data_IF_480499790087
#
_entry.id   IF_480499790087
#
_cell.length_a   1.000
_cell.length_b   1.000
_cell.length_c   1.000
_cell.angle_alpha   90.00
_cell.angle_beta   90.00
_cell.angle_gamma   90.00
#
_symmetry.space_group_name_H-M   'P 1'
#
loop_
_entity.id
_entity.type
_entity.pdbx_description
1 polymer ?
#
# COMPACT_ATOMS: atom_id res chain seq x y z
N UNK A 1 64.80 11.22 -52.63
CA UNK A 1 64.14 11.17 -51.73
C UNK A 1 63.28 12.07 -50.43
N UNK A 2 62.26 12.99 -50.93
CA UNK A 2 62.15 14.10 -50.01
C UNK A 2 61.17 13.51 -49.13
N UNK A 3 61.18 14.25 -47.88
CA UNK A 3 61.22 14.02 -46.60
C UNK A 3 59.66 13.62 -46.21
N UNK A 4 58.75 12.61 -46.15
CA UNK A 4 57.60 12.56 -45.87
C UNK A 4 57.51 12.48 -44.12
N UNK A 5 58.32 12.05 -43.21
CA UNK A 5 58.51 12.13 -42.00
C UNK A 5 57.52 12.74 -41.20
N UNK A 6 56.67 14.18 -41.09
CA UNK A 6 56.39 14.86 -40.97
C UNK A 6 54.98 14.86 -40.98
N UNK A 7 54.47 14.14 -42.45
CA UNK A 7 53.33 14.24 -42.61
C UNK A 7 52.13 13.34 -41.94
N UNK A 8 52.59 12.43 -41.42
CA UNK A 8 51.64 10.93 -40.45
C UNK A 8 51.47 11.59 -39.10
N UNK A 9 52.77 12.51 -38.70
CA UNK A 9 51.78 13.22 -37.63
C UNK A 9 50.71 14.14 -37.71
N UNK A 10 51.28 15.35 -38.58
CA UNK A 10 49.72 15.79 -38.63
C UNK A 10 48.69 15.07 -39.05
N UNK A 11 48.68 14.30 -40.25
CA UNK A 11 46.92 13.35 -40.04
C UNK A 11 46.70 12.92 -38.62
N UNK A 12 47.63 12.25 -37.97
CA UNK A 12 47.30 11.94 -36.14
C UNK A 12 46.86 13.15 -35.63
N UNK A 13 47.41 14.28 -35.24
CA UNK A 13 46.68 15.74 -35.00
C UNK A 13 45.41 15.94 -35.21
N UNK A 14 45.43 15.74 -36.65
CA UNK A 14 44.10 16.43 -37.41
C UNK A 14 42.65 15.53 -36.74
N UNK A 15 42.81 13.92 -37.15
CA UNK A 15 42.34 12.87 -36.91
C UNK A 15 41.54 12.55 -35.30
N UNK A 16 42.74 13.67 -34.57
CA UNK A 16 42.36 13.65 -32.69
C UNK A 16 41.41 14.61 -32.52
N UNK A 17 41.90 16.16 -33.52
CA UNK A 17 41.09 17.06 -33.11
C UNK A 17 39.49 16.92 -33.38
N UNK A 18 39.08 15.77 -34.44
CA UNK A 18 38.10 15.71 -34.99
C UNK A 18 37.02 14.93 -34.00
N UNK A 19 38.26 13.90 -33.09
CA UNK A 19 37.23 12.88 -32.53
C UNK A 19 36.84 13.16 -31.13
N UNK A 20 38.16 14.25 -30.84
CA UNK A 20 37.31 14.96 -29.51
C UNK A 20 36.40 15.88 -30.07
N UNK A 21 36.49 16.91 -31.00
CA UNK A 21 35.46 17.67 -31.47
C UNK A 21 33.93 16.64 -31.58
N UNK A 22 33.74 15.75 -31.95
CA UNK A 22 32.79 14.89 -32.08
C UNK A 22 32.44 13.98 -31.08
N UNK A 23 33.48 13.88 -30.29
CA UNK A 23 32.85 13.12 -28.71
C UNK A 23 31.84 14.48 -27.71
N UNK A 24 33.07 15.64 -28.07
CA UNK A 24 32.17 16.79 -27.67
C UNK A 24 30.77 17.20 -28.01
N UNK A 25 30.87 17.26 -29.51
CA UNK A 25 29.06 17.00 -29.78
C UNK A 25 28.33 16.24 -29.85
N UNK A 26 28.70 15.01 -29.27
CA UNK A 26 27.75 14.10 -28.93
C UNK A 26 27.54 14.26 -27.82
N UNK A 27 27.88 14.93 -26.63
CA UNK A 27 28.19 15.42 -25.58
C UNK A 27 26.92 16.53 -25.20
N UNK A 28 27.42 17.36 -26.27
CA UNK A 28 26.16 18.93 -26.29
C UNK A 28 25.02 18.09 -27.26
N UNK A 29 24.68 17.37 -28.20
CA UNK A 29 23.86 16.93 -28.69
C UNK A 29 22.70 15.76 -27.67
N UNK A 30 23.70 14.98 -27.14
CA UNK A 30 22.67 14.05 -26.47
C UNK A 30 22.76 15.10 -25.26
N UNK A 31 22.87 16.15 -24.78
CA UNK A 31 22.48 16.79 -23.24
C UNK A 31 22.47 15.78 -22.47
N UNK A 32 22.88 15.57 -21.81
CA UNK A 32 22.18 14.27 -21.17
C UNK A 32 21.85 14.96 -19.10
N UNK A 33 22.42 16.33 -19.38
CA UNK A 33 22.03 17.23 -18.54
C UNK A 33 20.48 18.12 -18.31
N UNK A 34 20.09 18.16 -19.35
CA UNK A 34 18.72 18.59 -20.06
C UNK A 34 17.84 17.75 -19.47
N UNK A 35 17.59 16.82 -19.45
CA UNK A 35 16.40 15.55 -19.41
C UNK A 35 16.83 14.33 -18.02
N UNK A 36 17.19 15.48 -17.22
CA UNK A 36 16.61 15.04 -15.60
C UNK A 36 15.56 14.46 -15.21
N UNK A 37 14.71 14.31 -16.49
CA UNK A 37 13.03 13.48 -16.29
C UNK A 37 13.48 12.08 -15.82
N UNK A 38 12.64 12.22 -14.61
CA UNK A 38 12.34 10.93 -13.56
C UNK A 38 11.60 10.37 -14.68
N UNK A 39 11.97 8.97 -14.88
CA UNK A 39 11.71 7.91 -15.44
C UNK A 39 10.25 7.27 -14.77
N UNK A 40 8.99 7.14 -15.45
CA UNK A 40 8.50 6.88 -14.89
C UNK A 40 8.03 5.41 -14.24
N UNK A 41 8.74 4.50 -14.07
CA UNK A 41 9.61 3.48 -13.44
C UNK A 41 9.59 3.93 -12.17
N UNK A 42 10.27 4.90 -12.00
CA UNK A 42 10.16 5.29 -10.65
C UNK A 42 9.18 5.49 -9.53
N UNK A 43 7.90 5.96 -10.69
CA UNK A 43 6.85 6.20 -9.49
C UNK A 43 6.18 4.94 -9.48
N UNK A 44 6.27 4.01 -10.44
CA UNK A 44 5.80 2.41 -9.83
C UNK A 44 6.39 1.73 -9.34
N UNK A 45 7.74 1.81 -9.03
CA UNK A 45 8.46 1.23 -7.95
C UNK A 45 7.95 2.10 -6.73
N UNK A 46 7.98 3.39 -6.68
CA UNK A 46 7.47 3.91 -5.54
C UNK A 46 6.13 3.33 -5.17
N UNK A 47 4.91 3.34 -6.00
CA UNK A 47 3.89 3.03 -5.71
C UNK A 47 3.21 1.43 -5.19
N UNK A 48 4.73 0.52 -6.19
CA UNK A 48 4.68 -0.62 -5.39
C UNK A 48 5.07 -1.21 -3.62
N UNK A 49 5.87 -0.48 -3.71
CA UNK A 49 6.30 -0.38 -1.80
C UNK A 49 5.29 0.12 -1.20
N UNK A 50 4.71 1.18 -1.55
CA UNK A 50 4.11 1.97 -1.17
C UNK A 50 2.62 1.18 -0.85
N UNK A 51 2.06 0.48 -1.61
CA UNK A 51 1.45 -0.75 -1.93
C UNK A 51 1.53 -1.62 -1.24
N UNK A 52 2.70 -2.38 -1.00
CA UNK A 52 3.31 -3.44 0.12
C UNK A 52 3.05 -3.32 1.51
N UNK A 53 3.48 -2.01 1.75
CA UNK A 53 3.89 -1.51 3.35
C UNK A 53 2.24 -0.96 3.58
N UNK A 54 0.96 -0.58 2.98
CA UNK A 54 0.25 -0.02 3.47
C UNK A 54 -0.90 -1.12 2.74
N UNK A 55 -1.10 -2.30 2.23
CA UNK A 55 -2.15 -3.18 1.86
C UNK A 55 -2.26 -3.81 3.14
N UNK A 56 -3.09 -4.59 3.35
CA UNK A 56 -4.13 -5.76 4.29
C UNK A 56 -5.11 -6.12 3.64
N UNK A 57 -4.99 -8.04 4.28
CA UNK A 57 -6.03 -8.87 4.00
C UNK A 57 -7.14 -8.37 4.61
N UNK A 58 -8.26 -8.45 3.88
CA UNK A 58 -9.68 -8.74 4.13
C UNK A 58 -10.38 -9.65 3.57
N UNK A 59 -11.25 -10.33 4.79
CA UNK A 59 -11.99 -11.19 4.14
C UNK A 59 -13.16 -11.52 4.89
N UNK A 60 -14.20 -11.46 4.19
CA UNK A 60 -15.77 -11.59 4.57
C UNK A 60 -16.41 -12.42 4.28
N UNK A 61 -17.14 -13.14 5.56
CA UNK A 61 -18.16 -14.44 5.37
C UNK A 61 -19.86 -14.26 5.92
N UNK A 62 -20.72 -14.34 5.67
CA UNK A 62 -21.44 -15.07 5.84
C UNK A 62 -21.75 -15.77 7.07
N UNK A 63 -22.49 -15.25 8.11
CA UNK A 63 -22.47 -16.60 9.08
C UNK A 63 -24.29 -16.72 9.59
N UNK A 64 -24.81 -18.07 9.21
CA UNK A 64 -25.84 -18.25 9.87
C UNK A 64 -25.64 -19.31 10.94
N UNK A 65 -26.29 -18.95 12.41
CA UNK A 65 -26.44 -19.86 13.31
C UNK A 65 -27.83 -20.52 14.01
N UNK A 66 -27.71 -21.63 14.84
CA UNK A 66 -28.81 -21.81 15.45
C UNK A 66 -28.70 -22.21 16.73
N UNK A 67 -28.25 -21.05 17.55
CA UNK A 67 -27.60 -21.19 18.85
C UNK A 67 -28.83 -21.15 19.67
N UNK A 68 -29.28 -22.48 20.47
CA UNK A 68 -30.11 -22.80 21.53
C UNK A 68 -29.47 -22.96 22.76
N UNK A 69 -28.29 -22.77 23.02
CA UNK A 69 -27.20 -22.96 24.53
C UNK A 69 -27.90 -21.70 25.31
N UNK A 70 -27.40 -21.90 26.80
CA UNK A 70 -28.22 -20.99 27.60
C UNK A 70 -27.14 -20.09 28.24
N UNK A 71 -25.67 -19.86 27.46
CA UNK A 71 -24.42 -19.03 27.49
C UNK A 71 -25.13 -17.81 26.82
N UNK A 72 -24.58 -16.84 27.22
CA UNK A 72 -25.26 -15.38 26.25
C UNK A 72 -24.15 -15.09 25.24
N UNK A 73 -23.26 -16.34 24.63
CA UNK A 73 -22.56 -16.30 23.72
C UNK A 73 -22.14 -17.49 22.95
N UNK A 74 -22.01 -17.94 22.04
CA UNK A 74 -21.43 -18.91 21.59
C UNK A 74 -19.98 -18.51 20.33
N UNK A 75 -19.45 -19.80 20.34
CA UNK A 75 -18.27 -19.80 19.31
C UNK A 75 -18.07 -20.73 18.00
N UNK A 76 -17.90 -20.40 16.88
CA UNK A 76 -17.47 -21.30 16.21
C UNK A 76 -16.20 -21.47 15.30
N UNK A 77 -15.72 -22.40 15.12
CA UNK A 77 -14.39 -22.80 14.35
C UNK A 77 -14.63 -22.81 12.88
N UNK A 78 -13.99 -21.55 12.72
CA UNK A 78 -13.69 -21.64 10.77
C UNK A 78 -12.98 -22.36 10.12
N UNK A 79 -13.68 -22.84 9.26
CA UNK A 79 -12.90 -23.93 8.43
C UNK A 79 -11.38 -23.20 7.54
N UNK A 80 -10.02 -23.02 7.58
CA UNK A 80 -9.39 -22.43 6.88
C UNK A 80 -8.77 -22.82 6.23
N UNK A 81 -9.31 -23.84 5.13
CA UNK A 81 -9.43 -24.04 3.94
C UNK A 81 -10.34 -23.61 3.22
N UNK A 82 -11.37 -22.43 4.03
CA UNK A 82 -12.35 -21.78 2.55
C UNK A 82 -11.87 -20.71 2.52
N UNK A 83 -10.69 -20.26 3.23
CA UNK A 83 -9.97 -18.37 3.55
C UNK A 83 -8.83 -19.09 2.77
N UNK A 84 -8.13 -17.80 1.12
CA UNK A 84 -6.94 -17.59 0.90
C UNK A 84 -5.86 -16.95 1.51
N UNK A 85 -6.72 -16.76 2.45
CA UNK A 85 -5.85 -15.88 3.69
C UNK A 85 -5.73 -16.25 5.48
N UNK A 86 -4.69 -16.12 6.18
CA UNK A 86 -4.44 -16.89 7.42
C UNK A 86 -5.14 -16.09 8.60
N UNK A 87 -6.07 -17.07 8.92
CA UNK A 87 -7.12 -16.00 9.99
C UNK A 87 -6.33 -16.42 11.00
N UNK A 88 -5.75 -16.92 11.68
CA UNK A 88 -5.14 -17.48 12.60
C UNK A 88 -4.91 -16.48 13.77
N UNK A 89 -3.99 -14.78 13.29
CA UNK A 89 -4.16 -14.13 14.32
C UNK A 89 -4.47 -12.97 13.72
N UNK A 90 -5.64 -12.76 13.15
CA UNK A 90 -6.72 -11.43 12.52
C UNK A 90 -7.46 -11.10 13.83
N UNK A 91 -7.83 -9.85 13.69
CA UNK A 91 -8.94 -9.83 14.53
C UNK A 91 -10.04 -9.25 13.59
N UNK A 92 -11.27 -9.62 14.42
CA UNK A 92 -13.02 -9.58 13.72
C UNK A 92 -13.74 -8.52 13.88
N UNK A 93 -14.44 -8.33 13.11
CA UNK A 93 -15.50 -7.48 13.04
C UNK A 93 -16.82 -7.93 13.02
N UNK A 94 -17.53 -8.22 13.89
CA UNK A 94 -19.26 -8.56 13.24
C UNK A 94 -20.23 -7.53 13.39
N UNK A 95 -21.11 -7.93 12.33
CA UNK A 95 -21.94 -6.88 12.23
C UNK A 95 -23.50 -8.04 12.15
N UNK A 96 -24.69 -7.45 12.39
CA UNK A 96 -26.01 -7.84 11.84
C UNK A 96 -26.27 -7.48 10.58
N UNK A 97 -27.19 -7.95 9.61
CA UNK A 97 -27.88 -7.72 8.92
C UNK A 97 -28.30 -6.49 8.80
N UNK A 98 -28.97 -6.00 9.72
CA UNK A 98 -28.89 -3.80 9.80
C UNK A 98 -28.14 -3.10 10.42
N UNK A 99 -26.48 -4.12 10.17
CA UNK A 99 -25.27 -3.17 10.48
C UNK A 99 -25.04 -2.49 11.70
N UNK A 100 -25.58 -3.02 12.69
CA UNK A 100 -24.97 -3.08 14.15
C UNK A 100 -23.99 -4.20 14.46
N UNK A 101 -22.91 -2.96 14.90
CA UNK A 101 -21.85 -4.63 15.33
C UNK A 101 -21.77 -4.53 16.38
N UNK A 102 -21.21 -5.88 16.30
CA UNK A 102 -21.75 -7.08 17.82
C UNK A 102 -20.02 -7.36 18.23
N UNK A 103 -19.94 -7.31 19.59
CA UNK A 103 -18.63 -7.57 20.07
C UNK A 103 -18.36 -9.20 19.67
N UNK A 104 -17.27 -9.07 19.02
CA UNK A 104 -16.52 -10.78 18.81
C UNK A 104 -15.46 -10.65 18.67
N UNK A 105 -14.47 -11.62 19.56
CA UNK A 105 -13.29 -11.66 18.94
C UNK A 105 -13.03 -13.29 17.97
N UNK A 106 -11.58 -13.01 17.26
CA UNK A 106 -11.20 -14.30 16.67
C UNK A 106 -9.80 -15.27 17.77
N UNK A 107 -9.95 -16.22 18.19
CA UNK A 107 -9.07 -16.92 18.56
C UNK A 107 -8.59 -18.24 18.20
N UNK A 108 -7.55 -18.36 17.43
CA UNK A 108 -7.01 -19.63 16.60
C UNK A 108 -8.09 -20.09 15.90
N UNK A 109 -8.97 -19.47 14.86
CA UNK A 109 -9.73 -19.93 13.86
C UNK A 109 -11.05 -20.03 14.59
N UNK A 110 -11.23 -19.89 15.81
CA UNK A 110 -12.46 -19.66 16.78
C UNK A 110 -13.20 -18.47 16.94
N UNK A 111 -14.06 -18.48 16.23
CA UNK A 111 -15.13 -17.23 16.07
C UNK A 111 -15.65 -16.99 17.62
N UNK A 112 -16.03 -15.79 18.43
CA UNK A 112 -16.63 -15.91 19.68
C UNK A 112 -17.60 -14.83 19.38
N UNK A 113 -18.70 -14.68 19.52
CA UNK A 113 -20.10 -14.49 19.29
C UNK A 113 -20.98 -14.08 20.47
N UNK A 114 -21.49 -12.83 20.21
CA UNK A 114 -22.47 -12.89 21.83
C UNK A 114 -24.20 -13.44 21.14
N UNK A 115 -24.82 -14.04 21.70
CA UNK A 115 -26.25 -14.61 21.05
C UNK A 115 -27.29 -13.35 21.47
N UNK A 116 -27.29 -13.28 20.07
CA UNK A 116 -28.05 -11.96 19.67
C UNK A 116 -28.98 -11.85 18.37
N UNK A 117 -28.39 -12.49 17.30
CA UNK A 117 -28.73 -12.91 16.23
C UNK A 117 -29.10 -14.26 15.28
N UNK A 118 -29.23 -14.45 14.43
CA UNK A 118 -29.36 -16.08 13.93
C UNK A 118 -28.13 -15.39 12.33
N UNK A 119 -28.12 -14.76 11.98
CA UNK A 119 -27.54 -14.12 10.87
C UNK A 119 -26.36 -12.55 11.03
N UNK A 120 -25.35 -12.86 10.52
CA UNK A 120 -24.30 -12.34 10.77
C UNK A 120 -22.95 -12.18 9.27
N UNK A 121 -23.01 -10.76 9.51
CA UNK A 121 -21.55 -10.61 8.04
C UNK A 121 -20.29 -10.18 9.01
N UNK A 122 -19.19 -11.27 9.20
CA UNK A 122 -18.49 -11.62 9.44
C UNK A 122 -17.33 -10.82 8.66
N UNK A 123 -16.36 -10.16 9.15
CA UNK A 123 -15.25 -9.52 8.57
C UNK A 123 -13.98 -9.80 9.25
N UNK A 124 -13.02 -10.02 8.77
CA UNK A 124 -11.81 -10.08 9.30
C UNK A 124 -10.44 -10.01 8.91
N UNK A 125 -9.62 -9.02 9.78
CA UNK A 125 -8.87 -8.18 9.07
C UNK A 125 -7.73 -7.85 10.17
N UNK A 126 -6.92 -7.93 10.20
CA UNK A 126 -5.21 -7.01 11.37
C UNK A 126 -6.54 -5.41 11.44
N UNK A 127 -7.04 -4.35 10.93
CA UNK A 127 -7.41 -3.44 11.06
C UNK A 127 -8.31 -3.28 12.10
N UNK A 128 -8.98 -4.52 12.51
CA UNK A 128 -9.85 -4.58 13.40
C UNK A 128 -8.87 -4.74 14.42
N UNK A 129 -10.12 -4.82 15.88
CA UNK A 129 -9.93 -4.63 17.32
C UNK A 129 -10.83 -5.19 17.97
N UNK A 130 -10.39 -6.64 18.58
CA UNK A 130 -11.38 -7.44 19.16
C UNK A 130 -12.02 -6.86 19.93
N UNK A 131 -13.35 -7.17 20.57
CA UNK A 131 -14.17 -7.02 21.33
C UNK A 131 -13.90 -8.33 22.61
N UNK A 132 -14.05 -7.07 23.82
CA UNK A 132 -14.05 -8.69 24.99
C UNK A 132 -15.20 -9.23 24.98
N UNK A 133 -15.40 -10.93 24.86
CA UNK A 133 -16.22 -11.89 24.91
C UNK A 133 -15.92 -12.89 26.11
N UNK A 134 -16.62 -13.33 26.88
CA UNK A 134 -16.79 -14.36 28.04
C UNK A 134 -16.83 -15.37 27.36
N UNK A 135 -16.73 -16.42 28.08
CA UNK A 135 -16.15 -18.08 27.64
C UNK A 135 -17.46 -18.51 27.28
N UNK A 136 -17.36 -18.69 25.91
CA UNK A 136 -18.62 -19.20 25.34
C UNK A 136 -19.05 -20.54 25.15
N UNK A 137 -20.38 -20.86 24.73
CA UNK A 137 -20.77 -22.35 23.89
C UNK A 137 -20.53 -22.67 22.43
N UNK A 138 -19.94 -23.98 22.44
CA UNK A 138 -19.41 -24.47 21.24
C UNK A 138 -20.51 -24.36 20.65
N UNK A 139 -20.79 -24.13 19.38
CA UNK A 139 -21.66 -24.49 18.27
C UNK A 139 -21.59 -25.20 17.07
N UNK A 140 -22.21 -26.30 16.76
CA UNK A 140 -22.12 -27.01 15.44
C UNK A 140 -22.41 -26.87 14.62
N UNK A 141 -23.78 -26.37 14.96
CA UNK A 141 -24.79 -26.22 14.22
C UNK A 141 -25.01 -24.59 13.28
N UNK A 142 -24.20 -24.47 12.52
CA UNK A 142 -24.33 -23.14 11.66
C UNK A 142 -23.71 -23.79 10.31
N UNK A 143 -24.58 -22.44 9.33
CA UNK A 143 -24.09 -22.29 8.26
C UNK A 143 -23.51 -21.63 7.58
N UNK A 144 -22.39 -21.51 6.62
CA UNK A 144 -21.25 -20.50 6.04
C UNK A 144 -22.08 -20.27 4.85
N UNK A 145 -21.74 -19.30 4.36
CA UNK A 145 -21.93 -18.21 2.99
C UNK A 145 -20.55 -18.20 2.64
N UNK A 146 -20.75 -17.94 0.93
CA UNK A 146 -19.30 -17.59 0.18
C UNK A 146 -18.53 -16.58 1.31
N UNK A 147 -17.34 -17.14 0.94
CA UNK A 147 -16.02 -16.23 1.20
C UNK A 147 -15.73 -15.14 0.40
N UNK A 148 -15.41 -14.22 0.98
CA UNK A 148 -15.76 -12.89 -0.30
C UNK A 148 -13.92 -12.63 0.12
N UNK A 149 -12.53 -12.29 -0.28
CA UNK A 149 -11.29 -11.93 -0.17
C UNK A 149 -10.96 -10.46 -0.56
N UNK A 150 -10.23 -9.80 -0.20
CA UNK A 150 -9.74 -8.78 -1.19
C UNK A 150 -8.40 -8.04 -0.26
N UNK A 151 -8.00 -7.43 -1.35
CA UNK A 151 -6.90 -6.94 -0.73
C UNK A 151 -7.02 -5.27 -0.67
N UNK A 152 -7.04 -4.82 0.39
CA UNK A 152 -7.27 -3.54 0.91
C UNK A 152 -6.32 -2.68 1.16
N UNK A 153 -6.49 -1.00 1.32
CA UNK A 153 -5.49 -0.28 1.63
C UNK A 153 -5.71 -0.32 3.34
N UNK A 154 -5.22 -0.32 4.23
CA UNK A 154 -5.22 -0.36 5.61
C UNK A 154 -5.28 1.52 6.00
N UNK A 155 -6.07 1.94 6.81
CA UNK A 155 -5.80 3.56 6.83
C UNK A 155 -5.32 3.70 8.11
N UNK A 156 -5.25 2.31 9.37
CA UNK A 156 -4.27 2.35 9.87
C UNK A 156 -2.99 2.68 9.68
N UNK A 157 -2.64 1.72 9.02
CA UNK A 157 -1.22 1.54 8.01
C UNK A 157 -0.52 3.00 7.22
N UNK A 158 -1.74 3.53 6.61
CA UNK A 158 -1.43 5.28 6.28
C UNK A 158 -1.03 6.07 7.04
N UNK A 159 -1.85 6.27 8.42
CA UNK A 159 -2.06 6.68 9.52
C UNK A 159 -0.46 6.73 9.92
N UNK A 160 0.39 5.36 10.17
CA UNK A 160 1.30 5.37 10.47
C UNK A 160 2.24 5.44 9.32
N UNK A 161 2.35 5.58 8.28
CA UNK A 161 3.41 6.15 6.84
C UNK A 161 3.06 7.49 7.12
N UNK A 162 2.15 7.83 7.58
CA UNK A 162 2.30 9.50 7.50
C UNK A 162 2.91 10.36 8.86
N UNK A 163 3.10 9.35 10.33
CA UNK A 163 4.18 9.37 10.72
C UNK A 163 4.78 9.75 10.76
N UNK A 164 5.79 8.44 9.91
CA UNK A 164 7.09 8.20 9.89
C UNK A 164 7.19 9.22 8.56
N UNK A 165 6.15 9.53 7.60
CA UNK A 165 6.90 10.55 6.75
C UNK A 165 7.11 12.08 7.44
N UNK A 166 6.45 12.42 8.79
CA UNK A 166 6.80 13.91 8.98
C UNK A 166 8.35 13.63 9.95
N UNK A 167 7.72 12.44 10.49
CA UNK A 167 9.53 12.05 11.60
C UNK A 167 10.43 11.42 11.29
N UNK A 168 10.26 10.71 10.11
CA UNK A 168 11.92 9.91 9.56
C UNK A 168 11.49 10.18 7.71
N UNK A 169 11.31 11.04 7.10
CA UNK A 169 11.03 11.13 5.75
C UNK A 169 12.18 10.49 5.07
N UNK A 170 13.39 10.78 5.42
CA UNK A 170 14.91 10.26 4.65
C UNK A 170 14.46 8.23 5.29
N UNK A 171 14.00 8.04 5.71
CA UNK A 171 14.08 6.82 6.49
C UNK A 171 12.89 6.23 5.24
N UNK A 172 12.20 6.63 5.49
CA UNK A 172 10.69 5.88 4.63
C UNK A 172 10.34 6.76 3.64
N UNK A 173 11.74 7.48 2.65
CA UNK A 173 12.17 7.85 1.41
C UNK A 173 12.70 6.29 0.92
N UNK A 174 13.98 6.05 1.42
CA UNK A 174 14.70 5.32 1.26
C UNK A 174 14.06 3.93 1.39
N UNK A 175 13.15 3.59 1.52
CA UNK A 175 11.86 2.63 1.79
C UNK A 175 11.22 1.83 1.19
N UNK A 176 10.47 3.27 0.55
CA UNK A 176 9.64 3.58 -0.84
C UNK A 176 10.47 3.59 -2.17
N UNK A 177 12.19 3.29 -1.78
CA UNK A 177 12.99 3.12 -2.77
C UNK A 177 13.11 4.69 -3.81
N UNK A 178 12.91 5.68 -3.28
CA UNK A 178 12.82 7.36 -3.83
C UNK A 178 14.56 7.46 -3.91
N UNK A 179 15.18 7.88 -4.87
CA UNK A 179 16.51 8.19 -4.82
C UNK A 179 16.86 9.21 -3.96
N UNK A 180 17.97 9.47 -3.20
CA UNK A 180 18.03 11.03 -2.55
C UNK A 180 17.75 12.42 -3.22
N UNK A 181 18.48 11.96 -4.13
CA UNK A 181 17.72 13.25 -5.11
C UNK A 181 16.69 13.59 -4.87
N UNK A 182 15.60 13.00 -4.96
CA UNK A 182 13.96 13.28 -5.35
C UNK A 182 13.25 13.50 -4.24
N UNK A 183 12.95 14.42 -4.23
CA UNK A 183 11.28 14.53 -3.01
C UNK A 183 10.51 13.84 -3.76
N UNK A 184 9.46 13.22 -2.32
CA UNK A 184 7.80 12.89 -3.19
C UNK A 184 6.55 13.17 -1.82
N UNK A 185 5.99 13.17 -2.44
CA UNK A 185 4.54 13.47 -1.72
C UNK A 185 3.41 12.44 -2.31
N UNK A 186 3.07 11.71 -0.93
CA UNK A 186 1.88 10.84 -1.55
C UNK A 186 0.15 11.61 -0.73
N UNK A 187 -0.31 12.17 -1.62
CA UNK A 187 -1.63 12.63 -1.49
C UNK A 187 -3.02 11.88 -1.62
N UNK A 188 -3.82 11.28 -0.70
CA UNK A 188 -5.32 10.83 -0.79
C UNK A 188 -5.87 11.67 -1.12
N UNK A 189 -7.05 11.80 -1.94
CA UNK A 189 -7.92 13.06 -2.38
C UNK A 189 -9.26 12.70 -1.07
N UNK A 190 -9.78 13.22 -0.55
CA UNK A 190 -10.49 13.23 0.57
C UNK A 190 -10.37 12.90 1.71
N UNK A 191 -9.12 12.59 2.39
CA UNK A 191 -8.45 12.21 3.47
C UNK A 191 -7.53 13.13 3.66
N UNK A 192 -7.58 14.15 4.31
CA UNK A 192 -6.66 15.17 4.56
C UNK A 192 -5.77 15.02 5.86
N UNK A 193 -5.81 14.02 6.42
CA UNK A 193 -5.30 13.72 7.83
C UNK A 193 -4.26 13.00 7.65
N UNK A 194 -4.38 11.62 6.71
CA UNK A 194 -3.34 11.24 6.38
C UNK A 194 -2.09 12.03 4.85
N UNK A 195 -2.33 12.97 5.06
CA UNK A 195 -1.86 13.84 3.64
C UNK A 195 -0.53 13.98 4.13
N UNK A 196 0.42 13.33 2.48
CA UNK A 196 1.84 13.27 3.19
C UNK A 196 2.10 14.48 1.99
N UNK A 197 2.22 15.31 2.51
CA UNK A 197 3.12 16.83 1.84
C UNK A 197 4.13 17.77 2.50
N UNK A 198 5.09 17.59 1.88
CA UNK A 198 6.71 18.86 2.40
C UNK A 198 5.46 20.02 2.82
N UNK A 199 6.43 20.45 3.72
CA UNK A 199 6.10 21.85 4.55
C UNK A 199 6.43 22.75 4.32
N UNK A 200 7.04 22.76 3.23
CA UNK A 200 7.88 24.03 2.08
C UNK A 200 6.44 23.46 0.75
N UNK A 201 6.29 24.98 0.25
CA UNK A 201 5.90 24.28 -1.28
C UNK A 201 6.89 23.69 -2.00
N UNK A 202 6.36 23.02 -3.12
CA UNK A 202 7.22 22.26 -4.39
C UNK A 202 7.67 23.34 -4.83
N UNK A 203 8.96 23.51 -5.32
CA UNK A 203 9.40 24.58 -6.26
C UNK A 203 9.09 24.62 -7.41
N UNK A 204 8.78 25.58 -7.75
CA UNK A 204 7.99 26.33 -9.39
C UNK A 204 9.01 25.52 -10.39
N UNK A 205 10.45 25.39 -10.25
CA UNK A 205 11.40 25.35 -11.34
C UNK A 205 11.55 23.62 -11.56
N UNK A 206 11.15 22.62 -10.54
CA UNK A 206 11.26 21.39 -10.40
C UNK A 206 9.93 20.58 -11.43
N UNK A 207 10.52 19.85 -12.10
CA UNK A 207 9.57 18.69 -12.87
C UNK A 207 9.29 18.04 -11.72
N UNK A 208 7.65 18.01 -11.81
CA UNK A 208 6.47 17.02 -11.19
C UNK A 208 6.39 15.70 -12.24
N UNK A 209 6.37 14.68 -11.31
CA UNK A 209 5.55 13.66 -11.94
C UNK A 209 4.90 13.45 -10.98
N UNK A 210 3.68 12.59 -11.71
CA UNK A 210 2.51 12.35 -10.85
C UNK A 210 1.32 11.32 -11.09
N UNK A 211 1.29 10.76 -10.81
CA UNK A 211 0.28 9.46 -10.86
C UNK A 211 -1.12 9.39 -9.68
N UNK A 212 -2.05 9.03 -10.41
CA UNK A 212 -3.47 9.32 -9.09
C UNK A 212 -3.57 7.23 -9.74
N UNK A 213 -3.72 7.05 -8.39
CA UNK A 213 -4.48 5.43 -8.02
C UNK A 213 -5.61 5.35 -7.61
N UNK A 214 -6.83 4.79 -7.89
CA UNK A 214 -8.06 4.07 -6.92
C UNK A 214 -7.66 3.36 -6.39
N UNK A 215 -7.89 3.18 -5.01
CA UNK A 215 -7.74 2.08 -4.37
C UNK A 215 -8.69 1.69 -3.36
N UNK A 216 -8.83 1.17 -2.51
CA UNK A 216 -10.46 0.67 -1.34
C UNK A 216 -9.71 0.83 -0.17
N UNK A 217 -10.06 1.58 0.72
CA UNK A 217 -9.59 1.96 2.07
C UNK A 217 -10.58 1.51 2.90
N UNK A 218 -9.57 0.43 3.50
CA UNK A 218 -10.60 -0.11 4.94
C UNK A 218 -10.24 0.75 6.53
N UNK A 219 -11.42 1.39 7.02
CA UNK A 219 -11.46 2.10 8.28
C UNK A 219 -11.49 0.50 9.34
N UNK A 220 -10.87 0.95 10.60
CA UNK A 220 -11.07 0.51 11.62
C UNK A 220 -12.90 -0.17 11.53
N UNK A 221 -13.50 1.01 11.34
CA UNK A 221 -15.10 0.20 11.55
C UNK A 221 -15.32 -0.45 10.71
N UNK A 222 -14.50 -1.49 9.85
CA UNK A 222 -15.18 -2.27 8.39
C UNK A 222 -15.57 -1.46 7.33
N UNK A 223 -16.01 0.23 6.99
CA UNK A 223 -15.78 0.67 6.26
C UNK A 223 -15.22 0.72 5.24
N UNK A 224 -15.54 0.33 4.05
CA UNK A 224 -14.20 0.22 2.82
C UNK A 224 -15.07 1.82 2.03
N UNK A 225 -14.03 2.76 1.50
CA UNK A 225 -14.50 3.86 0.62
C UNK A 225 -13.48 3.32 -0.67
N UNK A 226 -13.27 3.83 -2.08
CA UNK A 226 -12.62 3.81 -3.29
C UNK A 226 -12.17 5.62 -3.13
N UNK A 227 -10.78 5.71 -2.77
CA UNK A 227 -10.08 6.76 -2.65
C UNK A 227 -8.98 7.07 -3.83
N UNK A 228 -8.59 8.19 -4.20
CA UNK A 228 -7.76 8.25 -5.27
C UNK A 228 -6.80 8.84 -4.41
N UNK A 229 -5.49 8.23 -4.44
CA UNK A 229 -4.21 8.29 -4.20
C UNK A 229 -3.52 8.92 -5.29
N UNK A 230 -2.33 9.83 -5.22
CA UNK A 230 -2.02 10.41 -5.76
C UNK A 230 -0.23 11.08 -5.30
N UNK A 231 0.25 10.00 -5.95
CA UNK A 231 1.95 9.90 -5.76
C UNK A 231 2.35 10.98 -6.29
N UNK A 232 3.53 11.75 -5.70
CA UNK A 232 4.36 12.72 -6.88
C UNK A 232 5.49 12.71 -6.42
N UNK A 233 6.83 12.93 -7.50
CA UNK A 233 8.08 12.79 -7.23
C UNK A 233 8.67 13.94 -8.15
N UNK A 234 9.46 14.96 -7.37
CA UNK A 234 10.50 16.04 -7.98
C UNK A 234 11.93 16.11 -7.86
#
# INVERSE_FOLDING_TARGET
MRGKKGSGHFEMIIGFVFFIGFVFFLFMFLSPWKDSSLPKSALEGVYDSFSDEVNTELSSVFVKTNYTGDKACFYIKLPSELFKYAITDESSLVTRLGGASIDSNLVEGELNLKKDDSFFRVAISPEFTDGIVATCGHLTDFELGGVVELEVVSYSKLQAMKVRYDTDYSGLKRDLGVADIFDFAIVPEGMSEVEMKPSNDIPDVVNVLAQDYVVKVLKSNGEVSNERISIRIW
#
